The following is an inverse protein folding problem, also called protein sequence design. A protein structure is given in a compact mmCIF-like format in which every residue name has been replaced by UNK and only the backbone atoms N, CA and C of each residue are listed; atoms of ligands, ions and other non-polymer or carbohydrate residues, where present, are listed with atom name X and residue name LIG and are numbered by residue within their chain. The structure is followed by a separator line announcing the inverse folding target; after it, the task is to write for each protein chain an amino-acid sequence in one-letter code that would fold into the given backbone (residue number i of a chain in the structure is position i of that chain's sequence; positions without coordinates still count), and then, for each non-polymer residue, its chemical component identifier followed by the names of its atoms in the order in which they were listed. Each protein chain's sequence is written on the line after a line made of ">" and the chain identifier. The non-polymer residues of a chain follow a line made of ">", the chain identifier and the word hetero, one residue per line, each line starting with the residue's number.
data_IF_133894701012
#
_entry.id   IF_133894701012
#
_cell.length_a   1.000
_cell.length_b   1.000
_cell.length_c   1.000
_cell.angle_alpha   90.00
_cell.angle_beta   90.00
_cell.angle_gamma   90.00
#
_symmetry.space_group_name_H-M   'P 1'
#
loop_
_entity.id
_entity.type
_entity.pdbx_description
1 polymer ?
#
# COMPACT_ATOMS: atom_id res chain seq x y z
N UNK A 1 -26.98 -25.57 4.41
CA UNK A 1 -25.70 -25.57 5.81
C UNK A 1 -25.40 -24.28 5.37
N UNK A 2 -26.02 -23.53 6.49
CA UNK A 2 -25.44 -21.93 6.95
C UNK A 2 -24.12 -22.62 7.34
N UNK A 3 -23.07 -22.40 6.78
CA UNK A 3 -21.59 -22.12 7.15
C UNK A 3 -21.69 -21.05 7.98
N UNK A 4 -20.92 -21.72 8.76
CA UNK A 4 -20.61 -20.22 10.16
C UNK A 4 -19.13 -19.43 9.85
N UNK A 5 -19.66 -18.56 9.00
CA UNK A 5 -18.80 -17.64 8.90
C UNK A 5 -17.38 -16.74 10.17
N UNK A 6 -18.06 -17.03 11.01
CA UNK A 6 -17.33 -16.54 11.94
C UNK A 6 -16.50 -17.74 12.61
N UNK A 7 -16.79 -18.56 13.06
CA UNK A 7 -15.64 -19.68 13.35
C UNK A 7 -14.48 -20.42 12.37
N UNK A 8 -15.14 -19.90 11.06
CA UNK A 8 -14.00 -20.27 9.93
C UNK A 8 -13.01 -18.39 9.95
N UNK A 9 -13.19 -17.69 10.39
CA UNK A 9 -12.53 -16.42 10.33
C UNK A 9 -11.46 -16.74 11.69
N UNK A 10 -11.99 -16.99 12.31
CA UNK A 10 -11.22 -17.33 14.27
C UNK A 10 -10.34 -18.23 13.56
N UNK A 11 -10.37 -19.04 13.05
CA UNK A 11 -9.53 -20.62 13.16
C UNK A 11 -8.52 -19.54 11.81
N UNK A 12 -8.55 -19.12 11.14
CA UNK A 12 -7.63 -18.63 9.96
C UNK A 12 -6.78 -17.46 10.76
N UNK A 13 -7.35 -16.92 11.73
CA UNK A 13 -6.36 -15.69 13.03
C UNK A 13 -5.21 -16.96 13.83
N UNK A 14 -5.95 -17.90 13.93
CA UNK A 14 -5.10 -18.67 14.42
C UNK A 14 -4.25 -19.55 13.94
N UNK A 15 -4.35 -19.71 12.95
CA UNK A 15 -2.90 -20.21 11.80
C UNK A 15 -2.43 -18.82 11.65
N UNK A 16 -2.88 -17.69 11.61
CA UNK A 16 -2.04 -16.58 10.96
C UNK A 16 -1.16 -16.25 12.43
N UNK A 17 -1.35 -17.02 13.58
CA UNK A 17 -0.43 -16.58 14.85
C UNK A 17 0.77 -16.21 14.60
N UNK A 18 1.53 -15.41 14.80
CA UNK A 18 2.99 -14.62 14.51
C UNK A 18 3.51 -13.97 12.82
N UNK A 19 2.08 -13.66 12.54
CA UNK A 19 2.14 -13.47 11.01
C UNK A 19 1.65 -11.81 10.92
N UNK A 20 1.02 -11.23 12.25
CA UNK A 20 0.33 -9.94 12.59
C UNK A 20 0.60 -9.16 13.74
N UNK A 21 0.48 -7.96 14.00
CA UNK A 21 0.65 -7.36 14.76
C UNK A 21 -0.44 -6.87 15.63
N UNK A 22 -0.47 -6.48 16.91
CA UNK A 22 -1.50 -6.27 17.92
C UNK A 22 -2.67 -7.53 17.76
N UNK A 23 -4.01 -6.90 18.06
CA UNK A 23 -4.96 -7.70 18.10
C UNK A 23 -6.51 -6.95 17.51
N UNK A 24 -7.77 -7.37 17.62
CA UNK A 24 -8.97 -7.76 16.75
C UNK A 24 -9.36 -5.85 17.25
N UNK A 25 -9.71 -5.09 16.63
CA UNK A 25 -10.28 -3.75 17.15
C UNK A 25 -11.61 -3.85 16.33
N UNK A 26 -12.76 -3.25 16.82
CA UNK A 26 -14.22 -2.91 16.79
C UNK A 26 -14.16 -2.16 15.18
N UNK A 27 -13.08 -1.24 15.34
CA UNK A 27 -13.63 -0.18 13.99
C UNK A 27 -12.65 -0.04 13.24
N UNK A 28 -12.10 -1.33 12.26
CA UNK A 28 -11.33 -1.15 11.43
C UNK A 28 -12.14 -0.88 10.01
N UNK A 29 -11.17 -0.24 9.02
CA UNK A 29 -12.01 0.16 7.73
C UNK A 29 -12.64 -2.09 7.32
N UNK A 30 -13.44 -1.89 6.49
CA UNK A 30 -13.83 -3.04 5.98
C UNK A 30 -13.55 -2.88 4.70
N UNK A 31 -12.96 -4.26 4.33
CA UNK A 31 -12.59 -4.56 2.85
C UNK A 31 -13.55 -5.09 2.09
N UNK A 32 -13.23 -5.67 0.83
CA UNK A 32 -13.72 -5.50 -0.52
C UNK A 32 -14.50 -4.78 -1.20
N UNK A 33 -14.30 -5.72 -2.76
CA UNK A 33 -14.99 -4.63 -3.76
C UNK A 33 -16.45 -3.81 -3.52
N UNK A 34 -17.59 -4.94 -2.90
CA UNK A 34 -18.44 -4.38 -2.71
C UNK A 34 -18.34 -2.98 -1.96
N UNK A 35 -17.93 -2.90 -0.50
CA UNK A 35 -17.56 -1.93 -0.07
C UNK A 35 -16.98 -0.54 -1.14
N UNK A 36 -15.75 -0.85 -1.70
CA UNK A 36 -15.13 -0.06 -2.90
C UNK A 36 -16.01 1.42 -3.34
N UNK A 37 -16.89 0.04 -4.01
CA UNK A 37 -17.81 0.17 -5.58
C UNK A 37 -18.71 1.04 -4.34
N UNK A 38 -19.46 1.18 -3.45
CA UNK A 38 -20.19 2.06 -2.36
C UNK A 38 -19.40 3.30 -2.03
N UNK A 39 -17.96 3.23 -1.87
CA UNK A 39 -17.10 4.95 -1.58
C UNK A 39 -16.98 5.31 -2.40
N UNK A 40 -16.74 4.49 -3.81
CA UNK A 40 -16.56 5.25 -4.88
C UNK A 40 -17.98 5.64 -5.44
N UNK A 41 -18.97 4.96 -5.59
CA UNK A 41 -20.09 5.66 -5.77
C UNK A 41 -20.64 6.85 -5.06
N UNK A 42 -20.15 7.07 -3.67
CA UNK A 42 -20.53 8.61 -3.02
C UNK A 42 -19.46 9.24 -3.25
N UNK A 43 -18.32 8.81 -3.65
CA UNK A 43 -17.43 10.14 -3.77
C UNK A 43 -17.73 10.68 -4.57
N UNK A 44 -17.40 12.79 -4.45
CA UNK A 44 -17.24 13.61 -5.26
C UNK A 44 -16.18 14.43 -4.90
N UNK A 45 -15.32 14.34 -6.24
CA UNK A 45 -13.86 14.87 -6.27
C UNK A 45 -13.57 16.66 -6.20
N UNK A 46 -15.14 17.13 -6.45
CA UNK A 46 -15.30 18.47 -6.69
C UNK A 46 -14.55 19.49 -5.99
N UNK A 47 -13.81 19.55 -4.26
CA UNK A 47 -13.21 19.89 -3.72
C UNK A 47 -11.68 19.50 -3.44
N UNK A 48 -11.61 18.58 -3.98
CA UNK A 48 -9.78 17.75 -3.56
C UNK A 48 -8.77 18.77 -4.36
N UNK A 49 -9.06 18.86 -5.42
CA UNK A 49 -7.92 20.02 -5.90
C UNK A 49 -7.55 21.23 -4.65
N UNK A 50 -8.71 21.57 -4.02
CA UNK A 50 -8.62 22.77 -2.73
C UNK A 50 -7.85 22.23 -1.67
N UNK A 51 -8.70 21.04 -1.44
CA UNK A 51 -8.27 21.39 -0.10
C UNK A 51 -7.48 19.31 0.41
N UNK A 52 -7.25 19.19 -0.74
CA UNK A 52 -6.57 17.53 0.10
C UNK A 52 -5.28 17.84 0.39
N UNK A 53 -4.34 18.92 0.30
CA UNK A 53 -3.31 18.82 1.08
C UNK A 53 -3.65 19.08 2.82
N UNK A 54 -4.83 19.55 3.10
CA UNK A 54 -5.39 19.87 4.39
C UNK A 54 -5.50 18.46 5.34
N UNK A 55 -5.36 18.37 6.45
CA UNK A 55 -5.70 16.84 7.34
C UNK A 55 -7.28 16.53 6.92
N UNK A 56 -8.16 17.95 7.04
CA UNK A 56 -9.55 17.74 7.27
C UNK A 56 -10.18 17.69 5.76
N UNK A 57 -9.10 17.51 4.94
CA UNK A 57 -9.47 17.52 3.51
C UNK A 57 -10.49 16.47 2.76
N UNK A 58 -11.14 16.53 2.14
CA UNK A 58 -12.25 16.17 1.05
C UNK A 58 -11.14 14.88 0.48
N UNK A 59 -11.14 14.00 0.82
CA UNK A 59 -9.97 12.61 0.18
C UNK A 59 -10.72 11.51 0.05
N UNK A 60 -10.55 10.58 -1.18
CA UNK A 60 -11.78 9.23 -1.42
C UNK A 60 -11.18 8.53 -0.64
N UNK A 61 -10.43 8.03 0.32
CA UNK A 61 -9.86 6.70 0.72
C UNK A 61 -10.23 5.93 0.09
N UNK A 62 -9.84 5.63 -1.42
CA UNK A 62 -10.00 4.50 -2.10
C UNK A 62 -8.43 3.49 -2.19
N UNK A 63 -7.73 4.36 -1.68
CA UNK A 63 -6.10 4.03 -2.03
C UNK A 63 -6.17 1.94 -1.18
N UNK A 64 -6.28 2.00 -0.23
CA UNK A 64 -6.46 0.49 0.45
C UNK A 64 -7.11 -0.16 -1.05
N UNK A 65 -8.71 0.20 -1.70
CA UNK A 65 -8.93 -0.69 -2.52
C UNK A 65 -7.73 -0.99 -3.97
N UNK A 66 -7.87 0.49 -4.04
CA UNK A 66 -6.27 0.26 -5.18
C UNK A 66 -5.32 -1.07 -5.12
N UNK A 67 -4.91 -0.48 -3.58
CA UNK A 67 -3.88 -1.15 -3.32
C UNK A 67 -3.89 -2.95 -3.79
N UNK A 68 -5.50 -3.32 -3.16
CA UNK A 68 -6.00 -4.46 -3.22
C UNK A 68 -6.36 -4.85 -4.51
N UNK A 69 -6.26 -4.20 -5.60
CA UNK A 69 -7.11 -4.33 -6.84
C UNK A 69 -8.64 -4.70 -6.59
N UNK A 70 -9.23 -4.26 -5.79
CA UNK A 70 -10.33 -4.47 -5.50
C UNK A 70 -11.11 -3.46 -6.60
N UNK A 71 -10.27 -2.54 -6.95
CA UNK A 71 -10.69 -1.57 -7.94
C UNK A 71 -9.26 -1.28 -8.67
N UNK A 72 -9.49 -0.61 -10.17
CA UNK A 72 -8.78 -0.39 -11.10
C UNK A 72 -8.81 1.31 -11.23
N UNK A 73 -7.36 1.49 -11.22
CA UNK A 73 -7.27 2.54 -11.72
C UNK A 73 -8.12 3.55 -12.82
N UNK A 74 -8.30 2.86 -14.17
CA UNK A 74 -9.50 3.13 -14.88
C UNK A 74 -10.87 2.96 -14.66
N UNK A 75 -10.88 1.69 -13.73
CA UNK A 75 -12.50 1.75 -13.55
C UNK A 75 -12.41 3.50 -12.43
N UNK A 76 -12.39 3.73 -11.53
CA UNK A 76 -12.39 4.76 -11.04
C UNK A 76 -12.22 6.13 -11.51
N UNK A 77 -11.27 6.25 -13.05
CA UNK A 77 -11.52 7.51 -13.75
C UNK A 77 -12.69 7.14 -14.79
N UNK A 78 -13.13 6.48 -15.25
CA UNK A 78 -14.19 5.96 -15.96
C UNK A 78 -15.25 6.24 -15.60
N UNK A 79 -15.56 5.96 -13.76
CA UNK A 79 -17.08 5.64 -13.04
C UNK A 79 -17.41 7.66 -12.77
N UNK A 80 -16.04 8.34 -12.61
CA UNK A 80 -15.94 9.72 -12.46
C UNK A 80 -16.13 10.27 -13.49
N UNK A 81 -15.62 10.31 -14.62
CA UNK A 81 -15.98 10.83 -16.07
C UNK A 81 -17.87 10.83 -16.43
N UNK A 82 -17.98 9.28 -16.17
CA UNK A 82 -19.59 9.01 -16.49
C UNK A 82 -20.47 9.85 -15.88
N UNK A 83 -19.82 9.99 -14.54
CA UNK A 83 -20.75 10.46 -12.88
C UNK A 83 -20.69 12.12 -13.58
N UNK A 84 -19.70 12.39 -13.85
CA UNK A 84 -19.58 13.94 -13.81
C UNK A 84 -18.98 14.57 -15.32
N UNK A 85 -20.00 14.24 -16.07
CA UNK A 85 -19.27 14.52 -17.70
C UNK A 85 -19.35 16.15 -17.94
N UNK A 86 -19.44 16.73 -17.40
CA UNK A 86 -19.50 18.46 -17.65
C UNK A 86 -18.46 19.02 -16.41
N UNK A 87 -17.85 18.34 -15.72
CA UNK A 87 -17.15 18.91 -14.65
C UNK A 87 -15.64 18.18 -14.69
N UNK A 88 -15.55 17.70 -15.44
CA UNK A 88 -14.19 17.08 -15.68
C UNK A 88 -12.24 17.97 -15.50
N UNK A 89 -12.47 19.39 -15.87
CA UNK A 89 -11.83 20.36 -15.09
C UNK A 89 -11.65 20.53 -14.47
N UNK A 90 -12.49 20.28 -13.32
CA UNK A 90 -12.21 20.64 -12.09
C UNK A 90 -11.76 19.48 -11.59
N UNK A 91 -11.96 17.68 -11.94
CA UNK A 91 -11.29 16.62 -11.60
C UNK A 91 -9.53 16.50 -11.79
N UNK A 92 -9.15 17.17 -12.49
CA UNK A 92 -7.67 17.23 -13.15
C UNK A 92 -6.62 16.80 -11.83
N UNK A 93 -7.24 17.75 -10.69
CA UNK A 93 -5.80 17.17 -9.66
C UNK A 93 -5.97 15.90 -9.27
N UNK A 94 -7.58 15.11 -9.36
CA UNK A 94 -7.83 13.98 -8.96
C UNK A 94 -7.12 12.95 -9.62
N UNK A 95 -7.71 13.13 -10.85
CA UNK A 95 -6.52 11.95 -12.05
C UNK A 95 -5.32 12.14 -12.11
N UNK A 96 -4.83 13.56 -11.65
CA UNK A 96 -2.90 13.35 -11.52
C UNK A 96 -2.48 12.54 -9.86
N UNK A 97 -3.59 12.43 -9.40
CA UNK A 97 -2.67 11.41 -7.96
C UNK A 97 -3.73 10.23 -8.53
N UNK A 98 -4.45 10.33 -9.38
CA UNK A 98 -3.98 8.23 -9.94
C UNK A 98 -3.17 8.13 -10.47
N UNK A 99 -2.54 8.88 -11.67
CA UNK A 99 -1.11 9.09 -12.64
C UNK A 99 -0.30 8.89 -11.82
N UNK A 100 -0.64 9.18 -10.64
CA UNK A 100 1.15 9.40 -9.85
C UNK A 100 1.35 7.82 -9.48
N UNK A 101 -0.16 7.06 -9.36
CA UNK A 101 -0.05 5.94 -9.05
C UNK A 101 0.29 4.84 -9.57
N UNK A 102 -0.03 5.07 -10.74
CA UNK A 102 0.03 4.28 -12.10
C UNK A 102 1.73 4.62 -12.26
N UNK A 103 2.16 5.84 -11.86
CA UNK A 103 3.67 5.95 -12.21
C UNK A 103 4.61 5.43 -11.05
N UNK A 104 4.15 5.21 -10.24
CA UNK A 104 4.88 4.08 -9.60
C UNK A 104 4.76 2.98 -9.06
N UNK A 105 3.46 2.08 -10.25
CA UNK A 105 3.39 0.57 -10.40
C UNK A 105 4.04 0.54 -11.51
N UNK A 106 4.55 1.69 -11.87
CA UNK A 106 5.57 1.90 -13.67
C UNK A 106 7.44 1.86 -13.19
N UNK A 107 7.40 2.46 -12.19
CA UNK A 107 8.75 2.18 -11.31
C UNK A 107 8.96 1.08 -10.83
N UNK A 108 8.13 -0.06 -9.93
CA UNK A 108 8.13 -0.82 -9.75
C UNK A 108 8.20 -1.87 -10.53
N UNK A 109 7.95 -1.73 -11.77
CA UNK A 109 7.83 -2.95 -13.45
C UNK A 109 9.59 -2.79 -13.40
N UNK A 110 9.78 -1.47 -13.57
CA UNK A 110 11.11 -0.73 -13.98
C UNK A 110 12.34 -1.41 -12.86
N UNK A 111 12.43 -1.41 -12.21
CA UNK A 111 13.19 -1.35 -10.88
C UNK A 111 13.29 -3.21 -10.22
N UNK A 112 12.24 -3.42 -10.17
CA UNK A 112 11.90 -4.39 -9.42
C UNK A 112 11.85 -4.58 -8.12
N UNK A 113 12.71 -5.57 -7.33
CA UNK A 113 13.66 -4.92 -5.95
C UNK A 113 14.57 -4.33 -5.87
N UNK A 114 15.40 -3.80 -6.75
CA UNK A 114 16.16 -2.64 -7.10
C UNK A 114 14.81 -1.28 -6.21
N UNK A 115 13.81 -1.17 -6.25
CA UNK A 115 13.07 -0.16 -5.47
C UNK A 115 13.48 -0.21 -4.01
N UNK A 116 13.79 -1.04 -3.38
CA UNK A 116 13.80 -1.61 -1.73
C UNK A 116 15.51 -0.70 -1.62
N UNK A 117 16.35 -0.15 -2.40
CA UNK A 117 17.52 0.24 -2.64
C UNK A 117 17.60 1.85 -2.89
N UNK A 118 18.21 2.62 -2.41
CA UNK A 118 18.54 4.08 -3.17
C UNK A 118 18.42 4.06 -4.79
N UNK A 119 17.65 4.54 -4.98
CA UNK A 119 17.41 4.49 -6.67
C UNK A 119 18.34 6.00 -7.28
N UNK A 120 19.01 6.78 -6.26
CA UNK A 120 19.81 7.86 -6.42
C UNK A 120 20.48 8.02 -5.77
N UNK A 121 22.19 8.67 -5.45
CA UNK A 121 23.15 8.99 -4.46
C UNK A 121 21.79 10.02 -3.58
N UNK A 122 22.07 9.93 -2.32
CA UNK A 122 21.48 11.06 -1.18
C UNK A 122 21.66 12.47 -1.43
N UNK A 123 21.19 13.56 -1.24
CA UNK A 123 21.29 14.92 -1.64
C UNK A 123 22.17 15.13 -0.79
N UNK A 124 22.48 14.78 0.20
CA UNK A 124 22.91 15.42 1.95
C UNK A 124 24.06 13.96 2.17
N UNK A 125 24.95 14.31 3.01
CA UNK A 125 25.79 13.67 3.75
C UNK A 125 25.45 13.11 5.21
N UNK A 126 24.44 13.22 5.43
CA UNK A 126 24.70 12.88 6.72
C UNK A 126 24.14 11.14 7.27
N UNK A 127 24.90 10.47 7.77
CA UNK A 127 24.53 8.98 8.31
C UNK A 127 22.79 8.46 8.62
N UNK A 128 22.62 7.88 8.33
CA UNK A 128 21.30 7.31 9.05
C UNK A 128 21.45 5.82 9.49
N UNK A 129 20.72 5.77 11.01
CA UNK A 129 20.52 4.63 11.54
C UNK A 129 19.35 3.29 10.65
N UNK A 130 19.77 2.50 11.03
CA UNK A 130 18.93 1.37 10.38
C UNK A 130 17.82 0.90 12.14
N UNK A 131 17.55 2.00 12.86
CA UNK A 131 16.90 1.38 13.75
C UNK A 131 15.90 2.72 14.13
N UNK A 132 14.91 2.39 14.49
CA UNK A 132 13.89 3.22 14.75
C UNK A 132 13.32 3.49 15.94
N UNK A 133 13.78 4.54 16.60
CA UNK A 133 14.48 5.05 18.01
C UNK A 133 12.42 4.18 18.60
N UNK A 134 12.35 3.81 20.04
CA UNK A 134 11.19 2.85 21.02
C UNK A 134 10.02 4.22 21.05
N UNK A 135 10.47 5.35 21.40
CA UNK A 135 9.55 6.37 21.46
C UNK A 135 8.86 6.18 20.31
N UNK A 136 8.92 6.32 18.91
CA UNK A 136 7.92 6.84 17.79
C UNK A 136 7.61 4.90 17.59
N UNK A 137 8.13 3.93 18.39
CA UNK A 137 7.38 2.66 17.60
C UNK A 137 6.37 2.54 19.30
N UNK A 138 6.54 3.49 20.22
CA UNK A 138 5.36 3.31 21.21
C UNK A 138 4.02 4.67 21.32
N UNK A 139 4.61 4.94 20.06
CA UNK A 139 3.81 6.47 19.71
C UNK A 139 4.08 7.68 20.61
N UNK A 140 5.32 7.51 21.69
CA UNK A 140 5.28 8.69 22.85
C UNK A 140 6.35 9.64 22.81
N UNK A 141 6.63 10.01 21.54
CA UNK A 141 7.68 10.62 21.10
C UNK A 141 7.80 12.49 21.89
N UNK A 142 6.86 12.89 22.70
CA UNK A 142 6.28 14.05 23.42
C UNK A 142 5.99 15.11 22.21
N UNK A 143 5.84 15.14 21.38
CA UNK A 143 5.12 15.97 20.13
C UNK A 143 3.69 15.65 19.83
N UNK A 144 2.90 16.29 19.78
CA UNK A 144 1.48 16.18 19.62
C UNK A 144 1.22 15.93 18.34
N UNK A 145 1.42 16.36 17.68
CA UNK A 145 1.73 16.24 16.51
C UNK A 145 2.22 15.22 15.29
N UNK A 146 3.56 14.23 16.14
CA UNK A 146 3.74 13.43 15.82
C UNK A 146 3.26 11.82 16.58
N UNK A 147 2.89 12.04 17.64
CA UNK A 147 1.97 11.02 18.46
C UNK A 147 0.86 11.11 18.05
N UNK A 148 0.18 11.77 17.04
CA UNK A 148 -1.40 11.90 16.44
C UNK A 148 -1.15 11.52 15.50
N UNK A 149 -0.25 11.50 14.43
CA UNK A 149 0.15 10.61 13.58
C UNK A 149 -0.03 9.38 13.44
N UNK A 150 0.79 9.09 14.75
CA UNK A 150 1.45 7.37 15.14
C UNK A 150 0.37 6.51 15.24
N UNK A 151 -0.76 7.41 16.51
CA UNK A 151 -2.04 6.98 16.68
C UNK A 151 -2.73 6.89 15.40
N UNK A 152 -3.30 7.31 14.55
CA UNK A 152 -3.76 7.30 13.01
C UNK A 152 -3.06 5.96 12.76
N UNK A 153 -1.89 6.02 12.54
CA UNK A 153 -1.34 4.71 12.28
C UNK A 153 -1.41 3.42 12.55
N UNK A 154 -0.94 3.47 14.13
CA UNK A 154 -1.55 2.18 14.77
C UNK A 154 -2.63 2.34 14.85
N UNK A 155 -3.48 2.57 15.53
CA UNK A 155 -4.83 2.59 15.39
C UNK A 155 -6.03 2.55 14.41
N UNK A 156 -5.72 3.62 13.57
CA UNK A 156 -6.74 3.75 12.31
C UNK A 156 -6.04 2.87 10.88
N UNK A 157 -4.90 2.47 11.35
CA UNK A 157 -4.35 1.61 9.66
C UNK A 157 -4.31 2.73 8.65
N UNK A 158 -4.75 4.07 8.84
CA UNK A 158 -4.57 4.91 7.90
C UNK A 158 -4.27 6.52 8.00
N UNK A 159 -2.87 6.57 7.23
CA UNK A 159 -2.76 8.15 7.28
C UNK A 159 -3.11 9.21 6.42
N UNK A 160 -3.47 10.50 6.68
CA UNK A 160 -3.33 11.21 5.01
C UNK A 160 -1.93 11.75 4.73
N UNK A 161 -2.28 11.71 3.40
CA UNK A 161 -1.13 11.87 2.45
C UNK A 161 -0.02 12.96 2.81
N UNK A 162 -0.46 14.08 3.15
CA UNK A 162 0.62 15.66 3.66
C UNK A 162 0.78 14.80 5.25
N UNK A 163 0.55 14.09 6.00
CA UNK A 163 1.17 13.40 7.54
C UNK A 163 1.89 11.97 7.26
N UNK A 164 2.04 11.54 6.19
CA UNK A 164 3.00 10.65 5.89
C UNK A 164 3.99 11.45 4.93
N UNK A 165 3.96 12.62 4.37
CA UNK A 165 4.80 13.22 4.08
C UNK A 165 5.85 13.65 5.64
N UNK A 166 4.95 14.28 6.00
CA UNK A 166 5.68 15.35 7.48
C UNK A 166 6.56 13.96 8.50
N UNK A 167 5.72 12.49 8.99
CA UNK A 167 6.39 11.84 9.20
C UNK A 167 7.27 11.07 8.64
N UNK A 168 7.85 11.07 7.60
CA UNK A 168 8.87 10.66 6.87
C UNK A 168 9.70 11.58 6.89
N UNK A 169 9.44 12.81 6.61
CA UNK A 169 10.59 13.92 6.93
C UNK A 169 10.99 14.07 8.40
N UNK A 170 10.11 13.96 9.38
CA UNK A 170 10.55 13.51 10.46
C UNK A 170 11.68 12.77 11.18
N UNK A 171 11.01 11.53 10.45
CA UNK A 171 11.89 10.19 10.86
C UNK A 171 13.01 10.10 10.32
N UNK A 172 13.42 10.24 8.85
CA UNK A 172 14.81 10.64 7.99
C UNK A 172 15.24 11.62 8.70
N UNK A 173 14.82 13.14 8.26
CA UNK A 173 15.56 14.04 8.55
C UNK A 173 16.23 14.35 10.05
N UNK A 174 15.15 14.50 10.99
CA UNK A 174 15.33 14.94 12.57
C UNK A 174 15.48 13.54 12.94
N UNK A 175 15.06 12.63 13.01
CA UNK A 175 15.26 11.18 14.00
C UNK A 175 16.83 10.42 13.36
N UNK A 176 17.34 10.90 12.31
CA UNK A 176 18.30 9.84 11.61
C UNK A 176 17.70 9.02 11.15
N UNK A 177 16.85 8.25 10.93
CA UNK A 177 16.28 6.86 10.50
C UNK A 177 16.28 6.57 8.70
N UNK A 178 16.93 5.56 8.56
CA UNK A 178 16.84 4.94 6.95
C UNK A 178 15.34 5.02 6.67
N UNK A 179 15.02 5.76 5.46
CA UNK A 179 14.02 5.75 4.61
C UNK A 179 13.22 4.63 4.84
N UNK A 180 14.02 2.92 4.31
CA UNK A 180 13.76 1.66 4.29
C UNK A 180 13.03 1.00 5.44
N UNK A 181 13.49 1.73 6.97
CA UNK A 181 12.87 1.47 7.92
C UNK A 181 11.36 1.89 8.40
N UNK A 182 11.33 3.04 8.12
CA UNK A 182 10.34 3.78 7.98
C UNK A 182 9.24 3.71 6.78
N UNK A 183 9.45 3.00 5.85
CA UNK A 183 8.72 2.33 4.76
C UNK A 183 7.92 1.23 5.04
N UNK A 184 8.91 0.09 5.79
CA UNK A 184 8.65 -1.10 6.28
C UNK A 184 7.24 -0.92 7.38
N UNK A 185 7.96 0.16 8.17
CA UNK A 185 6.15 0.48 9.64
C UNK A 185 5.11 0.70 8.74
N UNK A 186 5.20 1.43 7.26
CA UNK A 186 4.37 1.74 6.74
C UNK A 186 3.84 0.76 5.96
N UNK A 187 4.17 -0.22 5.82
CA UNK A 187 3.53 -1.15 4.78
C UNK A 187 3.15 -2.67 6.12
N UNK A 188 3.55 -2.36 7.39
CA UNK A 188 2.86 -3.21 8.41
C UNK A 188 1.54 -2.61 8.76
N UNK A 189 1.50 -1.45 8.81
CA UNK A 189 0.32 -1.00 9.45
C UNK A 189 -0.74 -0.11 8.39
N UNK A 190 -0.65 0.30 7.31
CA UNK A 190 -1.16 0.78 6.68
C UNK A 190 -1.88 0.19 6.00
N UNK A 191 -3.35 0.45 5.51
CA UNK A 191 -4.25 -0.79 4.71
C UNK A 191 -3.37 -0.77 3.36
N UNK A 192 -3.16 0.55 2.66
CA UNK A 192 -2.70 0.36 1.47
C UNK A 192 -1.22 0.47 1.26
N UNK A 193 0.11 -0.05 2.13
CA UNK A 193 1.16 -0.58 2.52
C UNK A 193 1.48 -1.34 1.35
N UNK A 194 2.21 -0.61 0.31
CA UNK A 194 2.35 -1.44 -0.95
C UNK A 194 3.94 -1.15 -1.21
N UNK A 195 4.78 -1.85 -2.11
CA UNK A 195 6.14 -1.51 -1.83
C UNK A 195 6.44 -0.09 -3.36
N UNK A 196 5.44 -0.10 -4.48
CA UNK A 196 5.40 0.68 -5.21
C UNK A 196 5.54 2.32 -5.04
N UNK A 197 3.93 2.46 -4.27
CA UNK A 197 3.98 3.53 -3.85
C UNK A 197 4.65 4.44 -2.68
N UNK A 198 4.59 3.47 -1.90
CA UNK A 198 5.20 3.58 -0.30
C UNK A 198 7.03 3.49 -0.58
N UNK A 199 7.39 2.96 -0.92
CA UNK A 199 9.27 2.88 -1.25
C UNK A 199 9.37 4.04 -2.22
N UNK A 200 8.97 4.15 -2.96
CA UNK A 200 9.01 5.73 -3.78
C UNK A 200 8.56 6.95 -3.39
N UNK A 201 7.54 6.74 -2.41
CA UNK A 201 7.33 8.00 -1.67
C UNK A 201 8.30 8.36 -0.46
N UNK A 202 9.17 7.53 -0.16
CA UNK A 202 9.70 7.74 1.39
C UNK A 202 11.24 7.98 0.78
N UNK A 203 11.18 7.53 -0.71
CA UNK A 203 12.56 7.94 -1.39
C UNK A 203 12.73 9.36 -1.77
N UNK A 204 11.45 9.61 -2.29
CA UNK A 204 11.25 11.27 -2.82
C UNK A 204 11.54 11.90 -1.59
N UNK A 205 11.01 11.63 -0.36
CA UNK A 205 11.13 12.57 0.96
C UNK A 205 12.71 12.56 1.34
N UNK A 206 13.61 11.35 0.83
CA UNK A 206 14.70 11.61 1.73
C UNK A 206 15.68 12.13 0.47
N UNK A 207 15.32 12.01 -0.44
CA UNK A 207 16.15 13.13 -1.86
C UNK A 207 16.61 11.91 -2.73
N UNK A 208 16.13 10.28 -2.40
CA UNK A 208 16.91 9.63 -3.40
C UNK A 208 16.29 9.17 -4.46
N UNK A 209 15.24 9.98 -4.81
CA UNK A 209 14.27 9.48 -5.73
C UNK A 209 13.50 11.25 -6.40
N UNK A 210 14.28 12.44 -5.68
CA UNK A 210 13.94 13.78 -5.85
C UNK A 210 15.16 14.39 -6.58
N UNK A 211 15.18 15.58 -6.76
CA UNK A 211 15.85 16.37 -7.01
C UNK A 211 16.68 17.41 -5.50
N UNK A 212 15.47 16.93 -4.40
CA UNK A 212 16.16 17.66 -3.19
C UNK A 212 15.47 17.13 -1.95
N UNK A 213 16.23 16.87 -0.53
CA UNK A 213 15.03 15.62 0.12
C UNK A 213 13.58 17.24 0.29
N UNK A 214 12.57 16.55 1.11
CA UNK A 214 11.50 17.32 1.37
C UNK A 214 11.75 17.27 2.83
N UNK A 215 11.62 18.41 3.67
CA UNK A 215 11.57 18.66 4.80
C UNK A 215 10.06 19.81 5.30
N UNK A 216 9.59 19.79 6.62
CA UNK A 216 8.68 20.29 6.96
C UNK A 216 8.99 21.60 7.51
N UNK A 217 8.37 22.40 8.47
CA UNK A 217 8.47 23.76 8.98
C UNK A 217 7.13 23.30 10.17
N UNK A 218 7.19 24.29 11.07
CA UNK A 218 5.69 24.46 12.28
C UNK A 218 4.65 25.03 11.16
N UNK A 219 5.31 26.07 10.74
CA UNK A 219 4.26 26.90 9.86
C UNK A 219 3.51 26.31 9.02
N UNK A 220 4.01 25.14 8.21
CA UNK A 220 3.39 23.97 7.38
C UNK A 220 2.74 23.65 7.86
N UNK A 221 2.92 22.38 9.19
CA UNK A 221 2.12 21.83 10.23
C UNK A 221 1.06 21.91 10.22
N UNK A 222 0.62 23.43 11.22
CA UNK A 222 -0.05 24.37 11.34
C UNK A 222 -1.12 25.01 10.38
N UNK A 223 -0.44 24.99 9.34
CA UNK A 223 -1.22 25.45 8.19
C UNK A 223 -2.16 24.35 7.88
N UNK A 224 -1.48 23.10 7.55
CA UNK A 224 -2.65 22.26 6.84
C UNK A 224 -3.21 20.90 7.92
N UNK A 225 -2.78 21.49 9.26
CA UNK A 225 -3.57 20.92 9.94
C UNK A 225 -4.81 21.23 10.50
N UNK A 226 -5.24 22.56 9.86
CA UNK A 226 -6.20 23.67 10.83
C UNK A 226 -5.71 23.80 12.62
N UNK A 227 -4.46 23.84 12.46
CA UNK A 227 -3.51 24.39 13.71
C UNK A 227 -3.94 22.97 14.61
N UNK A 228 -4.58 21.84 14.92
CA UNK A 228 -5.21 20.83 15.20
C UNK A 228 -4.09 20.31 16.71
N UNK A 229 -2.73 20.38 16.47
CA UNK A 229 -2.08 20.31 17.57
C UNK A 229 -1.30 21.48 17.46
N UNK A 230 -0.80 22.12 16.96
CA UNK A 230 -0.19 23.70 17.48
C UNK A 230 -0.55 24.22 18.26
N UNK A 231 -2.05 24.75 18.22
CA UNK A 231 -2.49 25.70 19.46
C UNK A 231 -2.34 25.10 21.06
N UNK A 232 -2.43 23.96 21.30
CA UNK A 232 -1.86 23.97 22.86
C UNK A 232 -0.84 23.15 22.95
N UNK A 233 -0.03 22.84 21.73
CA UNK A 233 1.60 22.59 22.19
C UNK A 233 2.18 23.27 22.77
N UNK A 234 2.73 22.58 23.94
CA UNK A 234 4.05 23.44 24.94
C UNK A 234 5.18 23.20 24.72
N UNK A 235 5.32 22.25 23.94
CA UNK A 235 6.92 21.59 23.84
C UNK A 235 7.97 22.31 22.97
N UNK A 236 9.08 22.21 23.13
CA UNK A 236 10.24 23.25 22.95
C UNK A 236 10.06 22.62 21.17
N UNK A 237 9.73 23.06 19.64
CA UNK A 237 9.07 22.64 18.78
C UNK A 237 10.58 22.45 17.93
N UNK A 238 10.32 21.33 17.06
CA UNK A 238 11.84 21.60 16.52
C UNK A 238 11.73 21.83 15.11
N UNK A 239 10.69 21.69 14.83
CA UNK A 239 9.90 22.39 13.57
C UNK A 239 10.38 23.71 13.49
N UNK A 240 10.47 24.94 14.67
CA UNK A 240 10.45 26.01 14.42
C UNK A 240 11.53 26.85 14.07
N UNK A 241 11.39 26.72 13.14
CA UNK A 241 12.31 27.91 11.91
C UNK A 241 12.15 27.85 10.93
N UNK A 242 12.59 28.54 9.95
CA UNK A 242 12.06 29.02 8.61
C UNK A 242 13.35 27.95 7.77
N UNK A 243 12.64 27.72 6.79
CA UNK A 243 13.16 27.20 5.41
C UNK A 243 15.10 26.49 5.41
N UNK A 244 15.12 28.27 5.43
CA UNK A 244 16.68 28.40 5.32
C UNK A 244 17.32 27.59 6.54
N UNK A 245 17.37 28.28 7.97
CA UNK A 245 17.55 27.86 8.92
C UNK A 245 17.25 26.23 8.99
N UNK A 246 16.60 25.30 9.07
CA UNK A 246 16.46 23.75 8.92
C UNK A 246 17.19 23.46 7.67
N UNK A 247 17.07 23.72 6.88
CA UNK A 247 18.10 23.30 5.66
C UNK A 247 19.14 23.23 6.02
N UNK A 248 19.88 23.97 6.73
CA UNK A 248 21.12 24.30 7.20
C UNK A 248 21.26 23.45 8.27
N UNK A 249 20.18 23.45 9.17
CA UNK A 249 20.28 22.47 10.16
C UNK A 249 20.47 20.72 9.93
N UNK A 250 19.86 20.40 8.97
CA UNK A 250 19.64 19.26 8.77
C UNK A 250 20.79 18.57 7.90
N UNK A 251 21.24 19.21 6.56
CA UNK A 251 21.97 18.85 5.89
C UNK A 251 23.37 19.68 5.91
N UNK A 252 23.81 20.54 6.22
CA UNK A 252 24.85 21.04 6.50
C UNK A 252 26.24 20.49 7.11
N UNK A 253 26.03 18.94 7.24
CA UNK A 253 27.19 18.45 7.20
C UNK A 253 27.86 18.11 8.89
N UNK A 254 26.71 18.17 9.84
CA UNK A 254 26.31 17.52 10.78
C UNK A 254 25.91 16.12 10.50
N UNK A 255 26.70 14.93 11.58
CA UNK A 255 27.00 13.65 11.49
C UNK A 255 25.83 13.12 12.60
N UNK A 256 25.21 14.48 13.59
CA UNK A 256 24.16 13.67 14.89
C UNK A 256 22.73 14.05 13.78
N UNK A 257 22.37 13.61 14.52
CA UNK A 257 20.25 13.57 14.56
C UNK A 257 20.01 14.72 15.46
N UNK A 258 19.60 15.60 15.61
CA UNK A 258 18.72 16.73 16.03
C UNK A 258 17.99 16.58 17.29
N UNK A 259 17.36 15.54 17.41
CA UNK A 259 16.96 14.63 18.84
C UNK A 259 17.97 13.32 18.82
N UNK A 260 18.32 13.29 19.80
CA UNK A 260 19.12 12.09 20.64
C UNK A 260 17.90 10.77 20.30
N UNK A 261 18.37 9.73 20.06
CA UNK A 261 17.84 8.78 20.40
C UNK A 261 17.33 8.11 21.89
N UNK A 262 16.61 7.91 22.53
CA UNK A 262 16.19 7.21 23.94
C UNK A 262 16.71 5.34 23.46
N UNK A 263 17.69 5.66 24.14
CA UNK A 263 18.18 3.89 24.34
C UNK A 263 17.40 3.34 25.67
N UNK A 264 16.32 2.03 24.92
CA UNK A 264 15.95 1.24 25.49
C UNK A 264 15.93 -0.13 25.13
N UNK A 265 16.16 -0.85 25.25
CA UNK A 265 16.78 -2.47 24.56
C UNK A 265 15.67 -3.02 24.37
N UNK A 266 15.08 -3.39 23.05
CA UNK A 266 13.65 -3.98 23.07
C UNK A 266 13.68 -5.40 23.02
N UNK A 267 13.59 -6.20 23.48
CA UNK A 267 13.76 -7.97 23.84
C UNK A 267 13.21 -8.70 22.17
N UNK A 268 13.93 -9.33 21.65
CA UNK A 268 13.08 -9.73 20.51
C UNK A 268 12.35 -10.92 20.72
N UNK A 269 11.30 -10.87 20.01
CA UNK A 269 9.78 -11.97 20.71
C UNK A 269 10.51 -13.42 19.63
N UNK A 270 10.73 -13.81 20.69
CA UNK A 270 11.26 -15.29 20.10
C UNK A 270 9.88 -16.48 20.25
N UNK A 271 9.13 -16.30 19.60
CA UNK A 271 8.26 -18.02 19.29
C UNK A 271 7.72 -18.48 18.25
N UNK A 272 8.77 -19.40 17.51
CA UNK A 272 8.43 -19.98 16.18
C UNK A 272 8.70 -20.90 16.92
N UNK A 273 7.30 -21.50 16.82
CA UNK A 273 6.42 -22.70 16.57
C UNK A 273 6.04 -22.88 14.49
N UNK A 274 6.53 -24.11 13.99
CA UNK A 274 5.94 -24.39 12.80
C UNK A 274 5.06 -25.25 12.68
N UNK A 275 4.31 -24.61 12.69
CA UNK A 275 3.40 -25.28 12.12
C UNK A 275 2.71 -26.04 10.94
N UNK A 276 3.08 -26.34 10.46
CA UNK A 276 2.88 -27.27 8.87
C UNK A 276 1.08 -27.78 8.58
N UNK A 277 0.35 -27.00 8.36
CA UNK A 277 -0.93 -27.56 8.56
C UNK A 277 -1.06 -27.85 7.24
N UNK A 278 -2.08 -29.13 6.90
CA UNK A 278 -2.06 -29.99 5.51
C UNK A 278 -3.09 -29.03 5.33
N UNK A 279 -3.45 -29.78 3.64
CA UNK A 279 -4.67 -28.85 3.37
C UNK A 279 -5.80 -29.76 3.73
N UNK A 280 -6.96 -28.72 3.76
CA UNK A 280 -8.11 -29.11 4.16
C UNK A 280 -8.10 -30.93 3.49
N UNK A 281 -8.11 -31.86 4.64
CA UNK A 281 -8.99 -33.20 3.93
C UNK A 281 -10.16 -33.30 2.86
N UNK A 282 -10.79 -32.60 2.78
CA UNK A 282 -12.07 -32.74 2.66
C UNK A 282 -12.57 -31.44 1.17
N UNK A 283 -11.69 -31.86 0.49
CA UNK A 283 -11.60 -31.05 -1.10
C UNK A 283 -11.79 -32.26 -1.45
N UNK A 284 -13.53 -32.03 -2.05
CA UNK A 284 -14.05 -33.22 -2.83
C UNK A 284 -13.16 -32.93 -4.21
N UNK A 285 -12.62 -34.41 -4.94
CA UNK A 285 -12.28 -34.37 -6.18
C UNK A 285 -13.08 -33.20 -7.20
N UNK A 286 -12.13 -32.57 -7.81
CA UNK A 286 -12.73 -31.46 -9.16
C UNK A 286 -12.86 -32.68 -10.51
N UNK A 287 -13.77 -32.64 -11.12
CA UNK A 287 -13.19 -32.99 -12.68
C UNK A 287 -11.96 -33.06 -13.38
N UNK A 288 -11.98 -33.87 -14.35
CA UNK A 288 -10.39 -33.80 -14.30
C UNK A 288 -10.07 -32.65 -15.15
N UNK A 289 -8.80 -32.18 -15.56
CA UNK A 289 -8.30 -30.91 -16.27
C UNK A 289 -9.29 -29.48 -15.80
N UNK A 290 -9.27 -29.60 -14.51
CA UNK A 290 -10.00 -28.05 -13.93
C UNK A 290 -8.85 -26.86 -13.59
N UNK A 291 -9.09 -26.30 -14.17
CA UNK A 291 -7.69 -25.01 -14.19
C UNK A 291 -7.67 -24.36 -12.83
N UNK A 292 -7.05 -23.93 -12.58
CA UNK A 292 -6.40 -23.32 -11.03
C UNK A 292 -6.11 -21.62 -11.26
N UNK A 293 -7.03 -21.23 -10.49
CA UNK A 293 -6.82 -19.37 -10.30
C UNK A 293 -6.35 -19.48 -9.11
N UNK A 294 -4.85 -18.50 -9.24
CA UNK A 294 -4.74 -18.11 -7.73
C UNK A 294 -4.60 -16.60 -8.03
N UNK A 295 -5.13 -16.39 -6.83
CA UNK A 295 -6.07 -14.73 -6.69
C UNK A 295 -4.69 -14.33 -5.55
N UNK A 296 -3.63 -13.45 -5.78
CA UNK A 296 -3.23 -12.42 -4.95
C UNK A 296 -3.84 -11.12 -4.32
N UNK A 297 -2.71 -11.00 -2.92
CA UNK A 297 -3.50 -9.66 -2.37
C UNK A 297 -3.73 -8.39 -3.33
N UNK A 298 -3.13 -8.37 -4.48
CA UNK A 298 -3.54 -7.25 -5.34
C UNK A 298 -4.50 -7.49 -6.64
N UNK A 299 -4.81 -8.64 -6.84
CA UNK A 299 -5.95 -9.11 -7.52
C UNK A 299 -6.93 -9.40 -7.17
N UNK A 300 -8.16 -8.38 -6.28
CA UNK A 300 -8.69 -9.20 -5.19
C UNK A 300 -10.38 -8.51 -5.82
N UNK A 301 -10.65 -8.91 -7.08
CA UNK A 301 -11.73 -8.18 -7.68
C UNK A 301 -12.71 -9.36 -8.27
N UNK A 302 -14.19 -9.50 -8.37
CA UNK A 302 -14.72 -10.53 -9.51
C UNK A 302 -14.65 -9.73 -10.77
N UNK A 303 -14.22 -8.80 -10.56
CA UNK A 303 -14.41 -7.85 -12.27
C UNK A 303 -12.84 -8.44 -13.05
N UNK A 304 -12.06 -8.69 -12.63
CA UNK A 304 -10.73 -9.37 -12.63
C UNK A 304 -10.60 -10.05 -13.57
N UNK A 305 -10.25 -9.92 -15.31
CA UNK A 305 -9.89 -10.91 -16.36
C UNK A 305 -9.89 -11.77 -15.93
N UNK A 306 -8.67 -12.30 -15.19
CA UNK A 306 -8.69 -13.43 -14.78
C UNK A 306 -9.18 -14.52 -14.24
N UNK A 307 -10.10 -14.12 -13.64
CA UNK A 307 -11.43 -14.62 -12.75
C UNK A 307 -12.64 -14.65 -13.78
N UNK A 308 -12.71 -13.31 -14.31
CA UNK A 308 -14.32 -13.53 -14.60
C UNK A 308 -13.94 -14.25 -16.04
N UNK A 309 -13.00 -14.60 -16.73
CA UNK A 309 -12.82 -15.79 -18.30
C UNK A 309 -12.71 -16.87 -17.89
N UNK A 310 -13.03 -17.39 -16.43
CA UNK A 310 -12.75 -18.32 -15.91
C UNK A 310 -13.36 -19.23 -14.80
N UNK A 311 -15.00 -19.02 -15.10
CA UNK A 311 -15.90 -19.60 -13.80
C UNK A 311 -15.67 -20.67 -13.46
N UNK A 312 -15.26 -21.88 -13.87
CA UNK A 312 -15.16 -23.00 -13.59
C UNK A 312 -14.12 -23.84 -12.85
N UNK A 313 -13.08 -22.68 -13.09
CA UNK A 313 -11.86 -22.56 -12.18
C UNK A 313 -12.15 -22.68 -10.79
N UNK A 314 -10.96 -23.98 -10.17
CA UNK A 314 -11.03 -23.37 -8.66
C UNK A 314 -10.34 -22.25 -8.43
N UNK A 315 -10.75 -21.67 -7.68
CA UNK A 315 -10.25 -20.16 -6.80
C UNK A 315 -9.77 -20.20 -5.49
N UNK A 316 -8.29 -19.98 -5.74
CA UNK A 316 -7.35 -20.16 -4.23
C UNK A 316 -6.88 -18.89 -4.04
N UNK A 317 -6.88 -18.17 -2.64
CA UNK A 317 -6.60 -17.12 -1.99
C UNK A 317 -4.72 -17.75 -1.10
N UNK A 318 -3.62 -17.14 -1.11
CA UNK A 318 -2.95 -18.09 -0.64
C UNK A 318 -2.22 -16.94 0.60
N UNK A 319 -2.12 -16.63 2.32
CA UNK A 319 -1.79 -15.79 3.03
C UNK A 319 -0.59 -16.34 2.80
N UNK A 320 0.86 -15.29 2.22
CA UNK A 320 2.00 -16.10 2.19
C UNK A 320 2.79 -16.01 3.51
N UNK A 321 2.59 -17.00 3.98
CA UNK A 321 3.15 -17.43 5.87
C UNK A 321 4.56 -16.93 5.73
N UNK A 322 5.92 -17.09 5.19
CA UNK A 322 6.57 -16.71 5.27
C UNK A 322 6.96 -15.38 5.18
N UNK A 323 6.32 -14.45 3.69
CA UNK A 323 6.84 -12.93 3.78
C UNK A 323 5.59 -12.32 4.97
N UNK A 324 4.81 -13.04 5.52
CA UNK A 324 3.87 -12.33 6.48
C UNK A 324 5.33 -12.76 7.62
N UNK A 325 5.39 -13.60 8.40
CA UNK A 325 6.40 -13.67 9.48
C UNK A 325 7.70 -12.67 9.28
N UNK A 326 8.45 -12.84 8.04
CA UNK A 326 9.25 -11.68 7.82
C UNK A 326 8.93 -10.11 8.01
N UNK A 327 7.92 -9.67 7.87
CA UNK A 327 7.07 -8.69 7.53
C UNK A 327 5.89 -8.42 8.37
N UNK A 328 5.44 -8.46 9.66
CA UNK A 328 3.80 -8.89 10.03
C UNK A 328 3.11 -8.02 9.58
N UNK A 329 1.67 -8.27 9.24
CA UNK A 329 0.79 -7.26 8.95
C UNK A 329 -0.11 -6.92 10.24
N UNK A 330 -0.54 -5.70 10.64
CA UNK A 330 -0.85 -5.02 11.36
C UNK A 330 -2.26 -5.79 11.43
N UNK A 331 -3.09 -6.67 12.34
CA UNK A 331 -4.35 -7.13 12.91
C UNK A 331 -5.45 -6.45 11.59
N UNK A 332 -5.55 -5.07 11.73
CA UNK A 332 -6.68 -4.33 11.31
C UNK A 332 -6.01 -4.73 9.89
N UNK A 333 -5.13 -4.41 9.15
CA UNK A 333 -5.27 -4.72 7.63
C UNK A 333 -4.98 -6.28 7.54
N UNK A 334 -4.91 -7.67 8.20
CA UNK A 334 -5.24 -8.69 7.84
C UNK A 334 -6.71 -9.02 7.45
N UNK A 335 -7.71 -8.09 8.51
CA UNK A 335 -8.97 -8.30 8.53
C UNK A 335 -9.47 -7.46 7.20
N UNK A 336 -8.98 -6.49 7.12
CA UNK A 336 -9.40 -6.05 5.79
C UNK A 336 -9.02 -6.98 4.29
N UNK A 337 -7.57 -7.62 4.77
CA UNK A 337 -7.86 -8.50 2.91
C UNK A 337 -8.70 -9.70 3.65
N UNK A 338 -8.94 -10.07 4.68
CA UNK A 338 -9.77 -11.74 4.74
C UNK A 338 -11.49 -10.78 4.13
N UNK A 339 -11.49 -9.86 4.59
CA UNK A 339 -12.90 -8.96 4.41
C UNK A 339 -13.18 -9.08 2.72
N UNK A 340 -12.23 -9.04 2.32
CA UNK A 340 -11.67 -8.67 0.50
C UNK A 340 -12.29 -10.26 0.16
N UNK A 341 -11.64 -10.98 0.90
CA UNK A 341 -11.36 -12.31 0.56
C UNK A 341 -12.91 -12.91 0.23
N UNK A 342 -13.72 -12.35 1.67
CA UNK A 342 -14.97 -13.13 1.95
C UNK A 342 -15.66 -12.75 0.46
N UNK A 343 -15.78 -11.46 0.51
CA UNK A 343 -16.66 -10.54 -0.67
C UNK A 343 -16.33 -11.12 -2.03
N UNK A 344 -14.98 -11.49 -2.16
CA UNK A 344 -14.57 -12.02 -3.67
C UNK A 344 -15.67 -13.64 -3.80
N UNK A 345 -15.35 -14.18 -2.83
CA UNK A 345 -15.69 -15.76 -2.65
C UNK A 345 -17.28 -15.40 -3.00
N UNK A 346 -17.76 -14.84 -2.11
CA UNK A 346 -19.22 -14.19 -2.13
C UNK A 346 -19.90 -13.87 -3.62
N UNK A 347 -19.46 -13.08 -4.28
CA UNK A 347 -19.73 -12.89 -5.70
C UNK A 347 -18.95 -13.55 -7.06
N UNK A 348 -18.39 -14.66 -6.40
CA UNK A 348 -17.75 -16.17 -7.61
C UNK A 348 -19.03 -16.70 -7.71
N UNK A 349 -18.86 -17.07 -8.85
CA UNK A 349 -19.34 -18.32 -9.60
C UNK A 349 -19.24 -19.55 -9.56
N UNK A 350 -17.42 -19.75 -9.41
CA UNK A 350 -16.77 -20.56 -9.30
C UNK A 350 -17.30 -21.70 -7.75
N UNK A 351 -17.17 -22.86 -8.39
CA UNK A 351 -17.97 -23.89 -6.80
C UNK A 351 -16.66 -24.24 -6.03
N UNK A 352 -15.20 -24.44 -6.30
CA UNK A 352 -14.01 -24.33 -5.46
C UNK A 352 -13.76 -23.08 -4.99
N UNK A 353 -13.60 -22.86 -3.90
CA UNK A 353 -13.23 -21.55 -3.24
C UNK A 353 -12.07 -21.58 -1.96
N UNK A 354 -10.98 -21.45 -1.79
CA UNK A 354 -9.80 -21.85 -1.12
C UNK A 354 -9.45 -20.17 -0.33
N UNK A 355 -9.21 -20.56 0.98
CA UNK A 355 -8.68 -19.32 1.84
C UNK A 355 -6.89 -20.72 2.38
N UNK A 356 -6.03 -20.51 1.82
CA UNK A 356 -4.84 -21.17 2.43
C UNK A 356 -3.83 -20.37 2.98
N UNK A 357 -2.98 -21.04 4.01
CA UNK A 357 -1.76 -20.29 4.42
C UNK A 357 -0.60 -21.36 4.10
N UNK A 358 0.56 -20.39 3.74
CA UNK A 358 1.68 -21.11 3.55
C UNK A 358 2.90 -20.48 2.39
N UNK A 359 3.88 -21.47 2.04
CA UNK A 359 4.06 -20.73 1.02
C UNK A 359 3.56 -20.70 -0.51
N UNK A 360 3.50 -19.38 -1.08
CA UNK A 360 2.39 -20.03 -2.08
C UNK A 360 2.88 -20.93 -3.43
N UNK A 361 4.18 -20.74 -3.86
CA UNK A 361 4.54 -21.85 -4.70
C UNK A 361 4.52 -23.42 -4.36
N UNK A 362 4.69 -23.65 -3.16
CA UNK A 362 4.14 -25.35 -2.23
C UNK A 362 2.49 -25.62 -2.16
N UNK A 363 1.91 -24.61 -1.82
CA UNK A 363 0.58 -24.60 -1.46
C UNK A 363 -0.48 -24.75 -2.64
N UNK A 364 0.15 -24.25 -4.04
CA UNK A 364 -0.38 -24.28 -5.13
C UNK A 364 -0.05 -25.40 -6.26
N UNK A 365 1.00 -25.80 -5.85
CA UNK A 365 1.71 -27.08 -6.10
C UNK A 365 0.99 -27.79 -5.68
N UNK A 366 0.53 -28.15 -4.94
CA UNK A 366 0.01 -29.39 -3.66
C UNK A 366 -1.63 -29.38 -4.68
N UNK A 367 -2.07 -28.25 -4.16
CA UNK A 367 -3.52 -28.21 -4.74
C UNK A 367 -3.81 -28.32 -6.07
N UNK A 368 -2.82 -27.72 -6.99
CA UNK A 368 -3.12 -28.16 -8.21
C UNK A 368 -2.77 -30.32 -8.39
N UNK A 369 -1.70 -30.52 -8.11
CA UNK A 369 -1.86 -31.79 -8.09
C UNK A 369 -3.35 -32.87 -7.47
N UNK A 370 -3.79 -32.58 -6.29
CA UNK A 370 -4.69 -32.91 -5.70
C UNK A 370 -5.92 -32.50 -6.46
N UNK A 371 -6.22 -31.21 -7.40
CA UNK A 371 -6.65 -31.10 -7.91
C UNK A 371 -6.99 -31.84 -9.57
N UNK A 372 -6.02 -32.67 -9.84
CA UNK A 372 -5.34 -32.22 -11.64
C UNK A 372 -5.67 -31.34 -11.64
N UNK A 373 -4.99 -30.35 -11.73
CA UNK A 373 -5.16 -28.74 -12.64
C UNK A 373 -3.84 -28.83 -13.42
N UNK A 374 -3.76 -28.82 -14.77
CA UNK A 374 -2.66 -28.58 -15.63
C UNK A 374 -1.96 -27.15 -16.21
N UNK A 375 -3.16 -26.39 -15.55
CA UNK A 375 -3.12 -25.01 -15.80
C UNK A 375 -3.52 -24.09 -14.73
N UNK A 376 -2.58 -23.05 -14.71
CA UNK A 376 -2.59 -21.99 -13.25
C UNK A 376 -2.85 -20.75 -13.97
N UNK A 377 -3.89 -20.04 -13.18
CA UNK A 377 -4.45 -18.89 -13.80
C UNK A 377 -3.56 -17.84 -12.60
N UNK A 378 -2.99 -16.69 -13.26
CA UNK A 378 -2.77 -15.61 -12.48
C UNK A 378 -2.98 -14.22 -13.12
N UNK A 379 -3.04 -13.30 -12.43
CA UNK A 379 -3.42 -12.26 -12.77
C UNK A 379 -1.81 -11.25 -12.78
N UNK A 380 -1.88 -10.46 -13.86
CA UNK A 380 -0.60 -9.74 -14.01
C UNK A 380 0.02 -8.79 -12.89
N UNK A 381 0.82 -8.87 -12.24
CA UNK A 381 1.21 -7.84 -11.21
C UNK A 381 2.79 -7.26 -11.35
N UNK A 382 3.62 -6.02 -11.00
CA UNK A 382 4.74 -5.95 -11.02
C UNK A 382 5.27 -6.39 -9.78
N UNK A 383 4.70 -6.67 -9.26
CA UNK A 383 5.43 -7.28 -7.68
C UNK A 383 5.97 -8.12 -7.86
N UNK A 384 7.45 -8.18 -7.88
CA UNK A 384 8.55 -9.32 -7.78
C UNK A 384 8.16 -10.56 -7.22
N UNK A 385 7.80 -10.94 -5.92
CA UNK A 385 7.26 -12.06 -5.75
C UNK A 385 5.80 -12.57 -6.27
N UNK A 386 4.84 -12.11 -6.67
CA UNK A 386 3.72 -12.47 -7.77
C UNK A 386 4.92 -13.05 -8.95
N UNK A 387 5.77 -12.54 -9.81
CA UNK A 387 6.21 -13.21 -10.67
C UNK A 387 7.27 -14.22 -10.80
N UNK A 388 7.92 -14.03 -9.39
CA UNK A 388 9.10 -14.81 -8.16
C UNK A 388 8.18 -16.29 -8.53
N UNK A 389 7.31 -16.15 -8.20
CA UNK A 389 6.05 -17.50 -7.82
C UNK A 389 5.67 -17.82 -8.82
N UNK A 390 5.00 -16.76 -10.13
CA UNK A 390 4.75 -17.44 -11.30
C UNK A 390 5.84 -18.19 -12.00
N UNK A 391 6.95 -17.59 -11.54
CA UNK A 391 7.92 -18.17 -12.37
C UNK A 391 8.50 -19.86 -12.16
N UNK A 392 8.27 -20.14 -10.57
CA UNK A 392 8.49 -20.95 -10.03
C UNK A 392 7.57 -22.17 -10.52
N UNK A 393 6.36 -21.90 -10.75
CA UNK A 393 4.97 -22.52 -10.85
C UNK A 393 5.38 -22.76 -12.57
N UNK A 394 6.02 -21.95 -13.39
CA UNK A 394 5.89 -22.71 -14.59
C UNK A 394 6.81 -23.61 -14.87
N UNK A 395 7.77 -24.37 -14.05
CA UNK A 395 8.53 -25.32 -13.90
C UNK A 395 7.52 -26.45 -14.28
N UNK A 396 6.66 -26.22 -13.31
CA UNK A 396 5.67 -27.54 -13.64
C UNK A 396 4.47 -27.79 -13.94
N UNK A 397 3.81 -26.67 -14.42
CA UNK A 397 2.37 -26.24 -14.84
C UNK A 397 2.71 -24.95 -16.06
N UNK A 398 1.48 -24.99 -16.84
CA UNK A 398 0.88 -24.41 -17.62
C UNK A 398 0.61 -23.03 -16.74
N UNK A 399 1.51 -21.89 -17.03
CA UNK A 399 0.91 -21.38 -16.40
C UNK A 399 0.56 -19.77 -17.21
N UNK A 400 -0.25 -19.16 -17.11
CA UNK A 400 -0.94 -18.14 -18.13
C UNK A 400 -1.34 -17.23 -17.23
N UNK A 401 -0.59 -15.81 -17.66
CA UNK A 401 -0.60 -14.72 -17.16
C UNK A 401 -1.64 -13.81 -17.35
N UNK A 402 -2.85 -13.10 -16.93
CA UNK A 402 -4.04 -12.33 -17.42
C UNK A 402 -3.29 -10.89 -17.22
N UNK A 403 -3.47 -10.32 -18.37
CA UNK A 403 -2.86 -8.98 -18.18
C UNK A 403 -3.96 -7.90 -17.38
N UNK A 404 -3.13 -7.11 -16.92
CA UNK A 404 -3.84 -5.83 -16.21
C UNK A 404 -3.82 -4.79 -16.88
N UNK A 405 -5.34 -3.92 -16.72
CA UNK A 405 -5.62 -2.83 -17.69
C UNK A 405 -4.77 -1.66 -16.66
N UNK A 406 -4.10 -1.03 -17.25
CA UNK A 406 -3.48 0.05 -16.76
C UNK A 406 -3.87 1.00 -17.39
N UNK A 407 -3.42 2.05 -16.29
CA UNK A 407 -4.51 3.33 -16.65
C UNK A 407 -3.46 4.26 -17.80
N UNK A 408 -2.10 3.83 -18.04
CA UNK A 408 -1.71 4.41 -19.27
C UNK A 408 -0.78 3.54 -19.82
N UNK A 409 -0.08 3.83 -21.32
CA UNK A 409 0.90 3.22 -21.56
C UNK A 409 2.03 3.88 -21.95
N UNK A 410 3.24 3.58 -20.76
CA UNK A 410 4.55 4.08 -20.91
C UNK A 410 5.89 3.39 -21.26
N UNK A 411 6.47 2.98 -22.11
CA UNK A 411 7.20 2.43 -22.21
C UNK A 411 8.93 2.46 -21.61
N UNK A 412 9.10 4.08 -21.54
CA UNK A 412 10.20 4.30 -21.08
C UNK A 412 10.37 4.40 -19.29
N UNK A 413 12.12 4.35 -19.16
CA UNK A 413 11.85 4.46 -17.77
C UNK A 413 11.75 5.33 -17.38
N UNK A 414 10.88 5.30 -16.13
CA UNK A 414 9.95 6.53 -15.24
C UNK A 414 10.53 7.21 -14.29
N UNK A 415 11.94 8.02 -14.64
CA UNK A 415 13.01 8.58 -13.73
C UNK A 415 12.53 9.70 -13.22
N UNK A 416 10.98 10.43 -13.69
CA UNK A 416 10.41 11.70 -12.66
C UNK A 416 8.95 12.01 -13.21
N UNK A 417 8.04 12.20 -12.65
CA UNK A 417 6.58 11.97 -12.59
C UNK A 417 6.31 13.15 -13.64
N UNK A 418 6.97 14.49 -13.55
CA UNK A 418 6.25 15.16 -14.53
C UNK A 418 7.27 15.46 -16.11
N UNK A 419 8.01 14.07 -16.43
CA UNK A 419 7.96 13.95 -18.19
C UNK A 419 7.29 12.63 -18.08
N UNK A 420 6.98 12.15 -17.02
CA UNK A 420 6.03 10.85 -17.35
C UNK A 420 4.75 11.47 -17.79
N UNK A 421 3.85 12.66 -16.67
CA UNK A 421 2.94 13.52 -17.16
C UNK A 421 2.75 14.25 -18.25
N UNK A 422 3.41 14.92 -18.90
CA UNK A 422 4.17 15.63 -20.28
C UNK A 422 3.36 14.43 -20.83
N UNK A 423 3.81 13.23 -21.32
CA UNK A 423 3.27 12.28 -22.30
C UNK A 423 2.36 11.79 -22.13
N UNK A 424 1.07 11.50 -20.66
CA UNK A 424 -0.04 10.61 -20.39
C UNK A 424 -0.65 11.71 -20.02
N UNK A 425 -0.92 12.73 -19.54
CA UNK A 425 -1.86 13.77 -19.38
C UNK A 425 -3.11 13.56 -20.22
N UNK A 426 -3.06 13.22 -21.37
CA UNK A 426 -4.15 13.58 -22.38
C UNK A 426 -4.96 11.91 -22.13
N UNK A 427 -4.41 11.05 -22.06
CA UNK A 427 -4.19 9.61 -22.07
C UNK A 427 -5.34 9.74 -20.85
N UNK A 428 -5.16 10.20 -20.06
CA UNK A 428 -6.00 10.33 -18.63
C UNK A 428 -6.71 11.00 -18.64
N UNK A 429 -6.91 12.31 -18.94
CA UNK A 429 -8.01 13.30 -18.95
C UNK A 429 -8.86 13.37 -20.14
N UNK A 430 -8.41 12.65 -21.04
CA UNK A 430 -9.08 12.91 -22.28
C UNK A 430 -9.08 14.27 -23.04
N UNK A 431 -8.78 15.46 -22.48
CA UNK A 431 -8.33 16.48 -22.95
C UNK A 431 -6.72 16.78 -22.62
N UNK A 432 -6.40 18.15 -23.27
CA UNK A 432 -5.38 18.88 -22.87
C UNK A 432 -5.41 19.02 -21.32
N UNK A 433 -4.48 18.87 -20.42
CA UNK A 433 -4.08 19.77 -19.31
C UNK A 433 -4.23 20.79 -18.81
N UNK A 434 -4.91 21.80 -18.20
CA UNK A 434 -5.62 23.07 -18.04
C UNK A 434 -3.68 23.65 -17.87
N UNK A 435 -2.91 24.99 -17.99
CA UNK A 435 -1.88 25.96 -17.85
C UNK A 435 -1.75 25.50 -16.64
N UNK A 436 -0.78 25.22 -16.24
CA UNK A 436 -0.15 25.51 -14.97
C UNK A 436 -0.42 27.08 -14.00
N UNK A 437 -1.14 27.45 -13.49
CA UNK A 437 -1.84 28.78 -12.47
C UNK A 437 0.00 28.77 -12.28
N UNK A 438 0.48 29.69 -12.68
CA UNK A 438 1.93 30.22 -12.08
C UNK A 438 1.43 30.71 -10.48
N UNK A 439 2.04 29.67 -9.72
CA UNK A 439 2.02 29.94 -8.34
C UNK A 439 3.01 31.00 -7.76
N UNK A 440 2.46 32.50 -7.70
CA UNK A 440 2.95 33.25 -6.88
C UNK A 440 3.68 32.55 -5.58
N UNK A 441 4.92 32.62 -6.00
CA UNK A 441 5.88 32.48 -4.57
C UNK A 441 5.76 32.88 -3.51
#
# INVERSE_FOLDING_TARGET
>A
MNYDQSNQRDTLFERLSGCFLGGPKPDYLPGGRTEALRKLNAYDPASYGRTRNHIEGTVSQLSPYLRHGMLSLIEVRDHLRSKFPNDLARFEEFFRQLAWRDFFEKVLTWYGHGLDEDLEEPKHGVARSSRIPLDVLSGDTGLPCIDGMLSDLFDQGYLHNHARLWFAAYLCHFRGVRWQEGARLFRQYLYDGDIASNSASWQWVEGTFASKPYFMNKDNISNFSSRKWCNSCKVKCPFDADYPTLQHRLFAGSSAPLMSQAAKKAEPINNMQQNTLALPEDIAPLPPNTDLIWVHDAAMSWADECVAKNPNAAVAFIFNEPALKAEPWAYHRLAFVTDGIDDLFKNLPNSTKLTLVGDPVERLTTLAHKLGATTIHISEHPNPWVIETADQLRLKFRVLVHPRATLTVYPPEPKRFSRYWEKVAIQVLGHRPSSPKRKHQ
#
